data_IF_440625365997
#
_entry.id   IF_440625365997
#
_cell.length_a   1.000
_cell.length_b   1.000
_cell.length_c   1.000
_cell.angle_alpha   90.00
_cell.angle_beta   90.00
_cell.angle_gamma   90.00
#
_symmetry.space_group_name_H-M   'P 1'
#
loop_
_entity.id
_entity.type
_entity.pdbx_description
1 polymer ?
#
# COMPACT_ATOMS: atom_id res chain seq x y z
N UNK A 1 3.06 18.39 -7.89
CA UNK A 1 3.66 17.74 -9.24
C UNK A 1 2.62 17.12 -10.04
N UNK A 2 2.66 16.86 -11.33
CA UNK A 2 1.69 15.61 -11.75
C UNK A 2 2.54 14.58 -11.76
N UNK A 3 1.79 13.75 -11.07
CA UNK A 3 2.28 12.27 -10.92
C UNK A 3 2.20 11.56 -12.26
N UNK A 4 3.37 11.14 -13.03
CA UNK A 4 3.71 10.17 -13.73
C UNK A 4 2.93 9.63 -14.34
N UNK A 5 2.52 8.66 -15.99
CA UNK A 5 1.58 7.39 -16.33
C UNK A 5 1.66 6.91 -15.42
N UNK A 6 0.92 6.25 -14.79
CA UNK A 6 0.84 4.22 -14.55
C UNK A 6 1.71 3.26 -15.38
N UNK A 7 2.61 2.88 -14.51
CA UNK A 7 3.87 1.64 -15.28
C UNK A 7 3.68 0.39 -14.53
N UNK A 8 3.65 -0.56 -15.45
CA UNK A 8 3.43 -1.84 -14.89
C UNK A 8 4.61 -2.25 -15.52
N UNK A 9 5.62 -2.99 -14.18
CA UNK A 9 6.90 -3.62 -14.71
C UNK A 9 6.77 -5.16 -13.73
N UNK A 10 7.34 -5.77 -14.65
CA UNK A 10 7.57 -7.33 -14.20
C UNK A 10 9.08 -7.62 -13.84
N UNK A 11 9.53 -8.27 -13.09
CA UNK A 11 10.93 -8.12 -12.28
C UNK A 11 11.39 -8.58 -11.37
N UNK A 12 12.83 -9.14 -11.11
CA UNK A 12 12.97 -9.60 -9.97
C UNK A 12 13.29 -8.63 -8.97
N UNK A 13 12.62 -8.63 -7.49
CA UNK A 13 12.75 -7.86 -6.82
C UNK A 13 14.22 -8.52 -6.01
N UNK A 14 15.18 -7.41 -5.30
CA UNK A 14 16.16 -7.29 -4.99
C UNK A 14 16.29 -6.56 -3.68
N UNK A 15 16.71 -6.62 -2.54
CA UNK A 15 16.99 -5.61 -1.73
C UNK A 15 18.95 -4.87 -2.09
N UNK A 16 18.98 -3.69 -2.19
CA UNK A 16 20.52 -3.02 -2.70
C UNK A 16 20.59 -2.39 -1.19
N UNK A 17 21.87 -1.99 -1.40
CA UNK A 17 22.63 -0.77 -0.38
C UNK A 17 21.69 0.29 0.35
N UNK A 18 20.82 1.03 -0.68
CA UNK A 18 19.99 2.05 -0.51
C UNK A 18 18.16 1.58 -0.31
N UNK A 19 17.87 0.49 -0.01
CA UNK A 19 16.66 0.27 -0.34
C UNK A 19 15.86 -0.84 -0.98
N UNK A 20 14.59 -1.03 -1.65
CA UNK A 20 14.30 -2.02 -2.32
C UNK A 20 14.64 -1.82 -4.29
N UNK A 21 14.96 -3.02 -4.41
CA UNK A 21 15.17 -2.73 -6.29
C UNK A 21 14.68 -3.56 -6.85
N UNK A 22 14.30 -3.50 -8.22
CA UNK A 22 13.55 -4.01 -8.70
C UNK A 22 14.11 -4.59 -10.06
N UNK A 23 14.57 -5.54 -10.51
CA UNK A 23 15.34 -5.64 -11.91
C UNK A 23 14.31 -6.16 -13.13
N UNK A 24 14.09 -5.40 -14.02
CA UNK A 24 13.28 -5.33 -15.07
C UNK A 24 13.71 -5.40 -16.30
N UNK A 25 13.79 -6.04 -17.16
CA UNK A 25 14.23 -6.09 -18.61
C UNK A 25 15.74 -5.59 -18.28
N UNK A 26 16.56 -5.47 -17.90
CA UNK A 26 17.63 -5.08 -17.97
C UNK A 26 18.19 -4.12 -17.21
N UNK A 27 17.00 -3.41 -16.23
CA UNK A 27 17.19 -1.90 -15.58
C UNK A 27 16.87 -2.08 -14.37
N UNK A 28 17.33 -1.36 -13.78
CA UNK A 28 16.97 -1.29 -12.29
C UNK A 28 16.18 0.01 -11.56
N UNK A 29 15.27 -0.30 -10.74
CA UNK A 29 14.10 0.54 -10.69
C UNK A 29 14.48 0.55 -8.96
N UNK A 30 14.62 1.48 -8.37
CA UNK A 30 14.42 2.42 -7.29
C UNK A 30 13.15 1.54 -6.47
N UNK A 31 12.76 0.89 -5.52
CA UNK A 31 11.15 1.26 -4.76
C UNK A 31 10.90 1.79 -3.92
N UNK A 32 10.25 2.92 -3.92
CA UNK A 32 9.93 3.49 -2.39
C UNK A 32 8.76 2.61 -2.39
N UNK A 33 8.72 1.85 -1.38
CA UNK A 33 7.48 1.27 -0.54
C UNK A 33 8.39 0.35 0.35
N UNK A 34 6.53 0.46 1.02
CA UNK A 34 6.83 0.19 2.61
C UNK A 34 6.87 -1.14 3.36
N UNK A 35 7.21 -1.35 4.27
CA UNK A 35 7.73 -2.58 4.83
C UNK A 35 7.24 -3.73 4.47
N UNK A 36 5.91 -4.30 3.91
CA UNK A 36 5.68 -5.11 3.43
C UNK A 36 6.04 -6.15 2.50
N UNK A 37 6.06 -5.01 1.49
CA UNK A 37 7.16 -5.18 0.21
C UNK A 37 8.41 -6.18 0.30
N UNK A 38 8.71 -5.91 1.48
CA UNK A 38 10.50 -6.89 2.21
C UNK A 38 9.94 -8.21 2.06
N UNK A 39 8.53 -8.99 2.22
CA UNK A 39 8.56 -10.51 2.26
C UNK A 39 8.47 -11.23 0.93
N UNK A 40 8.70 -9.66 -0.14
CA UNK A 40 8.75 -10.29 -1.68
C UNK A 40 10.22 -10.40 -2.05
N UNK A 41 11.13 -9.89 -1.66
CA UNK A 41 12.32 -10.19 -1.86
C UNK A 41 12.57 -11.51 -2.00
N UNK A 42 13.38 -11.52 -3.55
CA UNK A 42 14.14 -12.43 -4.10
C UNK A 42 13.24 -13.33 -4.94
N UNK A 43 11.76 -12.96 -4.89
CA UNK A 43 10.59 -13.42 -5.78
C UNK A 43 10.62 -12.69 -6.98
N UNK A 44 9.91 -13.68 -8.05
CA UNK A 44 9.93 -12.61 -9.43
C UNK A 44 8.65 -12.21 -9.13
N UNK A 45 8.36 -10.62 -9.26
CA UNK A 45 7.28 -9.60 -8.56
C UNK A 45 6.63 -8.85 -9.70
N UNK A 46 5.38 -8.38 -9.80
CA UNK A 46 4.45 -7.48 -11.10
C UNK A 46 4.08 -6.64 -9.84
N UNK A 47 4.72 -5.35 -10.63
CA UNK A 47 4.76 -3.88 -9.84
C UNK A 47 3.72 -3.15 -10.77
N UNK A 48 2.69 -2.60 -10.16
CA UNK A 48 2.07 -1.41 -10.26
C UNK A 48 2.32 -0.64 -9.67
N UNK A 49 2.78 0.79 -10.50
CA UNK A 49 3.48 2.20 -9.44
C UNK A 49 2.96 3.22 -10.68
N UNK A 50 3.61 4.30 -10.14
CA UNK A 50 3.99 6.09 -10.78
C UNK A 50 5.48 6.27 -10.92
N UNK A 51 5.98 6.51 -12.10
CA UNK A 51 7.47 6.89 -12.07
C UNK A 51 7.08 8.57 -11.70
N UNK A 52 7.83 8.47 -10.41
CA UNK A 52 8.56 10.03 -9.46
C UNK A 52 9.93 10.91 -10.08
N UNK A 53 10.69 9.61 -10.30
CA UNK A 53 11.59 10.31 -10.73
C UNK A 53 12.44 9.53 -12.19
N UNK A 54 13.87 9.71 -12.05
CA UNK A 54 14.64 8.79 -13.31
C UNK A 54 14.59 7.59 -13.08
N UNK A 55 14.76 7.07 -12.03
CA UNK A 55 15.33 5.35 -11.43
C UNK A 55 13.65 4.86 -10.29
N UNK A 56 13.27 6.03 -10.08
CA UNK A 56 12.48 5.56 -9.18
C UNK A 56 10.90 5.82 -9.23
N UNK A 57 10.60 4.41 -8.73
CA UNK A 57 8.99 4.32 -8.73
C UNK A 57 8.51 4.00 -7.54
N UNK A 58 7.32 5.20 -7.76
CA UNK A 58 6.41 5.04 -6.59
C UNK A 58 5.68 3.43 -6.43
N UNK A 59 5.20 2.67 -5.62
CA UNK A 59 4.96 1.57 -5.85
C UNK A 59 3.73 1.51 -5.15
N UNK A 60 2.33 1.34 -5.95
CA UNK A 60 1.22 1.43 -5.18
C UNK A 60 0.68 0.62 -5.36
N UNK A 61 1.07 -0.85 -6.02
CA UNK A 61 0.81 -2.33 -5.65
C UNK A 61 1.89 -3.20 -6.16
N UNK A 62 2.13 -4.07 -5.57
CA UNK A 62 3.11 -5.24 -5.75
C UNK A 62 2.68 -6.39 -5.20
N UNK A 63 2.86 -7.85 -6.07
CA UNK A 63 2.40 -9.00 -5.90
C UNK A 63 3.34 -9.99 -6.85
N UNK A 64 3.41 -11.26 -6.57
CA UNK A 64 3.98 -12.00 -6.82
C UNK A 64 3.80 -12.40 -8.55
N UNK A 65 4.68 -12.53 -9.98
CA UNK A 65 4.18 -13.31 -10.65
C UNK A 65 3.59 -13.99 -11.16
N UNK A 66 2.93 -14.19 -11.61
CA UNK A 66 1.67 -15.19 -12.06
C UNK A 66 0.47 -15.07 -10.77
N UNK A 67 0.72 -14.22 -9.88
CA UNK A 67 -0.73 -14.38 -8.96
C UNK A 67 -1.56 -13.49 -9.25
N UNK A 68 -2.89 -13.48 -8.91
CA UNK A 68 -3.81 -12.70 -9.43
C UNK A 68 -3.63 -11.51 -8.53
N UNK A 69 -3.66 -10.19 -9.48
CA UNK A 69 -3.62 -8.92 -8.41
C UNK A 69 -4.50 -8.82 -7.49
N UNK A 70 -3.75 -8.63 -6.10
CA UNK A 70 -4.33 -8.25 -5.45
C UNK A 70 -5.37 -7.52 -4.90
N UNK A 71 -6.96 -7.26 -5.09
CA UNK A 71 -7.60 -6.30 -4.55
C UNK A 71 -6.94 -4.64 -3.54
N UNK A 72 -6.61 -4.11 -4.31
CA UNK A 72 -6.37 -2.96 -3.94
C UNK A 72 -7.33 -2.38 -2.27
N UNK A 73 -6.19 -2.71 -1.08
CA UNK A 73 -6.73 -2.88 0.03
C UNK A 73 -7.41 -1.07 0.33
N UNK A 74 -8.77 -0.64 0.50
CA UNK A 74 -9.20 0.28 0.23
C UNK A 74 -9.79 0.58 1.51
N UNK A 75 -8.79 0.28 3.15
CA UNK A 75 -9.12 0.94 4.20
C UNK A 75 -8.77 2.41 3.94
N UNK A 76 -10.13 3.24 3.82
CA UNK A 76 -9.80 4.35 3.96
C UNK A 76 -10.10 4.34 5.93
N UNK A 77 -8.55 5.71 5.90
CA UNK A 77 -8.29 5.45 7.09
C UNK A 77 -9.45 6.70 8.15
N UNK A 78 -9.59 7.46 7.13
CA UNK A 78 -10.97 8.58 7.57
C UNK A 78 -11.97 7.76 7.80
N UNK A 79 -12.42 7.28 6.90
CA UNK A 79 -13.72 6.18 7.24
C UNK A 79 -13.44 5.37 8.55
N UNK A 80 -12.59 4.55 8.91
CA UNK A 80 -12.21 4.28 10.29
C UNK A 80 -11.91 5.31 11.13
N UNK A 81 -11.57 5.98 11.31
CA UNK A 81 -11.63 6.96 12.58
C UNK A 81 -13.28 7.65 12.39
N UNK A 82 -13.54 8.24 11.60
CA UNK A 82 -15.31 8.70 11.33
C UNK A 82 -16.18 7.66 11.97
N UNK A 83 -15.70 6.36 11.74
CA UNK A 83 -16.63 5.21 12.03
C UNK A 83 -16.23 4.55 13.15
N UNK A 84 -15.21 5.02 14.24
CA UNK A 84 -15.18 4.85 15.51
C UNK A 84 -15.68 6.03 16.49
N UNK A 85 -15.51 7.31 15.92
CA UNK A 85 -16.17 8.47 16.71
C UNK A 85 -17.44 8.05 17.14
N UNK A 86 -18.31 7.82 15.47
CA UNK A 86 -20.09 7.74 15.92
C UNK A 86 -20.36 6.45 16.70
N UNK A 87 -19.26 5.48 16.39
CA UNK A 87 -19.38 4.36 17.22
C UNK A 87 -19.16 4.52 18.93
N UNK A 88 -18.48 4.97 19.14
CA UNK A 88 -18.33 5.63 20.45
C UNK A 88 -18.92 6.39 21.32
N UNK A 89 -19.58 7.75 20.77
CA UNK A 89 -20.54 8.61 20.80
C UNK A 89 -21.73 7.89 20.97
N UNK A 90 -22.30 6.63 19.68
CA UNK A 90 -23.58 6.23 20.12
C UNK A 90 -23.47 5.11 21.32
N UNK A 91 -21.82 4.71 21.91
CA UNK A 91 -22.33 3.77 22.61
C UNK A 91 -22.13 4.71 24.17
N UNK A 92 -21.61 5.81 24.34
CA UNK A 92 -21.71 6.59 25.25
C UNK A 92 -22.98 7.58 25.75
N UNK A 93 -24.07 7.75 24.58
CA UNK A 93 -25.25 8.11 24.39
C UNK A 93 -26.07 7.02 24.95
N UNK A 94 -26.02 5.75 24.80
CA UNK A 94 -26.94 4.75 25.15
C UNK A 94 -26.57 4.71 27.01
N UNK A 95 -25.28 4.67 27.12
CA UNK A 95 -24.85 4.45 28.53
C UNK A 95 -25.84 5.42 29.52
N UNK A 96 -25.65 6.83 29.05
CA UNK A 96 -26.31 7.94 29.15
C UNK A 96 -28.00 7.72 29.69
N UNK A 97 -28.22 7.08 28.88
CA UNK A 97 -30.13 7.33 28.22
C UNK A 97 -30.07 6.05 29.72
N UNK A 98 -29.10 4.93 29.75
CA UNK A 98 -29.50 3.34 30.85
C UNK A 98 -29.05 4.85 32.16
N UNK A 99 -28.56 5.27 32.59
CA UNK A 99 -28.09 5.81 34.06
C UNK A 99 -28.94 7.09 33.83
N UNK A 100 -29.82 7.49 33.25
CA UNK A 100 -30.83 8.50 33.36
C UNK A 100 -32.11 8.00 33.83
N UNK A 101 -32.39 6.25 32.92
CA UNK A 101 -33.51 5.73 33.36
C UNK A 101 -33.59 5.05 34.50
N UNK A 102 -32.86 4.77 34.91
CA UNK A 102 -32.40 3.88 36.17
C UNK A 102 -32.80 4.80 37.97
#
# INVERSE_FOLDING_TARGET
>A
MPLGPELRLTGRLAEGPFGLELHSGGGVWELDAGRRVRRLIGCEVEVCGRRAGFNELICDQIWPAGQSRPPRSKFNIELLLASSVVGYGLIAFLLGLVGRLG
#
